data_IF_120890545291
#
_entry.id   IF_120890545291
#
_cell.length_a   1.000
_cell.length_b   1.000
_cell.length_c   1.000
_cell.angle_alpha   90.00
_cell.angle_beta   90.00
_cell.angle_gamma   90.00
#
_symmetry.space_group_name_H-M   'P 1'
#
loop_
_entity.id
_entity.type
_entity.pdbx_description
1 polymer ?
#
# COMPACT_ATOMS: atom_id res chain seq x y z
N UNK A 1 34.02 -17.05 7.33
CA UNK A 1 33.75 -17.05 5.91
C UNK A 1 34.19 -15.65 5.86
N UNK A 2 35.12 -15.62 4.33
CA UNK A 2 35.52 -14.56 4.05
C UNK A 2 34.31 -13.42 3.58
N UNK A 3 34.67 -12.07 4.25
CA UNK A 3 33.20 -10.77 3.61
C UNK A 3 33.07 -11.08 2.21
N UNK A 4 34.38 -11.91 1.45
CA UNK A 4 34.14 -11.65 -0.19
C UNK A 4 33.20 -12.92 -0.52
N UNK A 5 33.54 -13.81 0.19
CA UNK A 5 32.71 -15.23 -0.11
C UNK A 5 31.29 -14.61 0.19
N UNK A 6 31.32 -14.14 1.11
CA UNK A 6 29.78 -14.00 1.43
C UNK A 6 28.84 -12.83 0.63
N UNK A 7 29.38 -11.77 0.29
CA UNK A 7 28.99 -10.66 -0.36
C UNK A 7 28.57 -11.35 -2.03
N UNK A 8 29.09 -12.50 -2.14
CA UNK A 8 29.50 -13.19 -3.71
C UNK A 8 28.31 -13.83 -3.36
N UNK A 9 27.76 -14.54 -2.20
CA UNK A 9 26.65 -15.52 -2.42
C UNK A 9 25.94 -14.55 -2.19
N UNK A 10 25.49 -13.48 -0.99
CA UNK A 10 24.52 -12.49 -1.55
C UNK A 10 23.91 -12.26 -2.85
N UNK A 11 24.85 -11.59 -3.89
CA UNK A 11 25.04 -11.67 -5.32
C UNK A 11 24.12 -12.53 -5.89
N UNK A 12 25.07 -13.91 -5.91
CA UNK A 12 24.01 -15.19 -6.73
C UNK A 12 22.88 -15.21 -6.22
N UNK A 13 22.47 -15.25 -4.91
CA UNK A 13 21.14 -15.21 -4.78
C UNK A 13 20.25 -14.27 -5.02
N UNK A 14 20.84 -12.64 -4.82
CA UNK A 14 20.00 -11.41 -5.65
C UNK A 14 19.45 -12.02 -7.19
N UNK A 15 20.92 -12.32 -7.96
CA UNK A 15 21.02 -12.45 -9.63
C UNK A 15 19.76 -13.45 -9.48
N UNK A 16 19.69 -14.93 -8.82
CA UNK A 16 18.89 -16.08 -9.26
C UNK A 16 17.53 -15.46 -8.89
N UNK A 17 17.02 -14.79 -7.98
CA UNK A 17 15.96 -14.74 -7.04
C UNK A 17 14.84 -13.08 -7.77
N UNK A 18 15.88 -12.35 -7.52
CA UNK A 18 15.62 -10.87 -7.72
C UNK A 18 15.65 -10.25 -9.01
N UNK A 19 16.62 -10.37 -9.83
CA UNK A 19 17.15 -9.41 -10.97
C UNK A 19 16.24 -10.27 -12.36
N UNK A 20 15.91 -9.32 -12.77
CA UNK A 20 15.27 -9.79 -14.01
C UNK A 20 15.69 -9.27 -15.21
N UNK A 21 15.82 -10.13 -16.22
CA UNK A 21 16.20 -10.40 -17.55
C UNK A 21 15.59 -9.31 -18.47
N UNK A 22 16.51 -7.64 -18.63
CA UNK A 22 15.98 -6.69 -19.32
C UNK A 22 16.30 -7.22 -21.09
N UNK A 23 16.40 -8.08 -21.71
CA UNK A 23 16.15 -8.76 -23.26
C UNK A 23 15.35 -9.76 -23.67
N UNK A 24 14.00 -9.85 -22.24
CA UNK A 24 13.01 -10.60 -22.96
C UNK A 24 11.51 -10.05 -22.35
N UNK A 25 10.83 -9.41 -23.32
CA UNK A 25 9.75 -8.36 -22.73
C UNK A 25 8.42 -9.24 -22.90
N UNK A 26 8.23 -10.67 -22.57
CA UNK A 26 6.97 -11.14 -22.78
C UNK A 26 6.92 -12.13 -21.70
N UNK A 27 7.43 -12.53 -20.07
CA UNK A 27 7.25 -13.31 -19.41
C UNK A 27 8.22 -12.89 -18.32
N UNK A 28 8.62 -12.81 -17.20
CA UNK A 28 9.24 -12.37 -16.04
C UNK A 28 10.25 -13.33 -16.08
N UNK A 29 11.03 -13.85 -16.21
CA UNK A 29 11.98 -14.73 -16.03
C UNK A 29 13.35 -14.61 -15.43
N UNK A 30 13.46 -15.23 -14.68
CA UNK A 30 14.69 -15.06 -13.67
C UNK A 30 15.85 -15.22 -14.20
N UNK A 31 17.08 -14.97 -13.80
CA UNK A 31 18.37 -15.01 -14.84
C UNK A 31 18.31 -16.84 -14.77
N UNK A 32 18.94 -17.24 -16.07
CA UNK A 32 19.43 -18.35 -16.18
C UNK A 32 20.64 -18.85 -15.51
N UNK A 33 20.97 -20.22 -14.73
CA UNK A 33 21.83 -20.46 -13.78
C UNK A 33 23.44 -20.19 -14.71
N UNK A 34 23.26 -20.42 -16.13
CA UNK A 34 24.09 -19.76 -16.57
C UNK A 34 24.99 -18.49 -17.03
N UNK A 35 23.96 -17.85 -17.02
CA UNK A 35 23.92 -16.00 -16.85
C UNK A 35 24.87 -16.10 -15.54
N UNK A 36 23.72 -16.51 -14.74
CA UNK A 36 24.20 -15.95 -13.23
C UNK A 36 26.01 -16.36 -12.95
N UNK A 37 26.22 -17.22 -12.97
CA UNK A 37 27.76 -17.62 -12.83
C UNK A 37 28.85 -16.97 -13.75
N UNK A 38 28.24 -16.80 -15.14
CA UNK A 38 28.67 -15.79 -16.09
C UNK A 38 29.05 -14.11 -15.05
N UNK A 39 27.55 -14.13 -14.99
CA UNK A 39 27.65 -12.33 -13.97
C UNK A 39 28.78 -12.59 -12.82
N UNK A 40 28.69 -13.68 -11.68
CA UNK A 40 29.64 -13.43 -10.91
C UNK A 40 31.21 -13.61 -11.02
N UNK A 41 31.38 -14.19 -12.40
CA UNK A 41 33.06 -14.39 -12.82
C UNK A 41 33.69 -12.86 -13.51
N UNK A 42 32.16 -11.80 -14.00
CA UNK A 42 32.76 -10.85 -14.87
C UNK A 42 32.69 -9.65 -13.63
N UNK A 43 33.07 -9.98 -12.36
CA UNK A 43 32.62 -8.89 -10.73
C UNK A 43 34.36 -9.19 -10.65
N UNK A 44 34.69 -10.09 -10.87
CA UNK A 44 36.46 -10.50 -10.97
C UNK A 44 37.75 -9.58 -11.38
N UNK A 45 38.91 -9.50 -10.97
CA UNK A 45 39.60 -8.91 -10.76
C UNK A 45 40.49 -8.84 -12.50
N UNK A 46 40.59 -10.25 -12.47
CA UNK A 46 41.04 -10.67 -13.90
C UNK A 46 40.40 -10.40 -15.36
N UNK A 47 39.75 -10.19 -15.00
CA UNK A 47 38.38 -10.06 -16.01
C UNK A 47 38.09 -8.30 -16.41
N UNK A 48 38.23 -7.42 -15.69
CA UNK A 48 38.28 -5.87 -15.19
C UNK A 48 39.04 -4.85 -15.82
N UNK A 49 40.33 -6.06 -15.15
CA UNK A 49 41.66 -4.85 -14.98
C UNK A 49 42.04 -4.72 -16.57
N UNK A 50 42.21 -5.20 -17.63
CA UNK A 50 42.27 -4.82 -18.99
C UNK A 50 42.02 -3.98 -19.08
N UNK A 51 41.23 -2.66 -18.77
CA UNK A 51 40.72 -1.19 -19.25
C UNK A 51 41.20 -0.39 -18.64
N UNK A 52 41.26 -0.45 -17.04
CA UNK A 52 41.92 0.95 -16.19
C UNK A 52 42.39 0.63 -15.42
N UNK A 53 43.88 0.07 -15.01
CA UNK A 53 44.55 0.02 -14.40
C UNK A 53 44.66 1.17 -13.04
N UNK A 54 44.23 2.22 -13.72
CA UNK A 54 44.47 3.28 -12.45
C UNK A 54 43.57 3.75 -11.04
N UNK A 55 42.03 3.33 -11.62
CA UNK A 55 40.81 2.93 -11.13
C UNK A 55 41.44 1.63 -9.75
N UNK A 56 41.78 0.34 -10.09
CA UNK A 56 42.10 -0.69 -9.59
C UNK A 56 43.57 -0.89 -8.71
N UNK A 57 44.47 0.06 -8.50
CA UNK A 57 45.12 -0.40 -7.66
C UNK A 57 45.07 -0.35 -6.41
N UNK A 58 44.19 -0.16 -5.74
CA UNK A 58 44.08 -0.76 -4.71
C UNK A 58 42.64 -1.53 -4.15
N UNK A 59 42.20 -2.38 -5.53
CA UNK A 59 40.90 -2.87 -5.65
C UNK A 59 41.37 -4.59 -6.14
N UNK A 60 40.79 -5.66 -5.38
CA UNK A 60 41.12 -6.79 -5.94
C UNK A 60 40.34 -7.40 -6.42
N UNK A 61 39.22 -6.49 -6.31
CA UNK A 61 37.91 -7.92 -6.57
C UNK A 61 36.46 -6.42 -6.46
N UNK A 62 35.33 -6.54 -7.32
CA UNK A 62 34.09 -5.61 -6.75
C UNK A 62 33.66 -5.44 -6.03
N UNK A 63 33.67 -6.88 -5.44
CA UNK A 63 33.14 -7.51 -4.16
C UNK A 63 33.40 -7.02 -3.15
N UNK A 64 35.45 -6.63 -2.64
CA UNK A 64 35.68 -5.62 -1.96
C UNK A 64 34.73 -4.65 -1.75
N UNK A 65 33.87 -3.49 -2.59
CA UNK A 65 33.54 -2.49 -2.77
C UNK A 65 31.80 -2.66 -2.67
N UNK A 66 31.57 -2.45 -1.00
CA UNK A 66 30.25 -2.53 -0.61
C UNK A 66 29.62 -0.99 0.08
N UNK A 67 30.57 0.12 -0.64
CA UNK A 67 29.58 1.40 -0.10
C UNK A 67 29.07 1.47 -1.36
N UNK A 68 27.40 1.66 -1.05
CA UNK A 68 26.81 2.23 -2.25
C UNK A 68 27.34 3.25 -4.02
N UNK A 69 27.98 4.35 -3.19
CA UNK A 69 28.42 5.88 -3.98
C UNK A 69 29.76 5.36 -4.60
N UNK A 70 30.58 4.47 -3.87
CA UNK A 70 31.96 3.98 -4.01
C UNK A 70 31.70 2.83 -6.07
N UNK A 71 30.97 2.15 -5.56
CA UNK A 71 30.36 1.17 -6.42
C UNK A 71 29.92 1.73 -7.78
N UNK A 72 28.74 3.03 -7.41
CA UNK A 72 28.51 3.51 -8.46
C UNK A 72 28.94 4.72 -9.36
N UNK A 73 29.99 5.25 -8.43
CA UNK A 73 31.33 6.15 -9.55
C UNK A 73 32.21 5.21 -10.11
N UNK A 74 32.27 4.47 -9.44
CA UNK A 74 33.37 2.84 -9.99
C UNK A 74 32.50 2.50 -11.52
N UNK A 75 31.13 1.82 -11.30
CA UNK A 75 30.29 1.71 -12.39
C UNK A 75 30.20 2.64 -13.81
N UNK A 76 29.84 4.21 -13.23
CA UNK A 76 29.92 5.33 -13.75
C UNK A 76 31.24 5.31 -14.80
N UNK A 77 32.01 5.00 -14.32
CA UNK A 77 33.63 5.27 -15.30
C UNK A 77 34.21 4.11 -15.64
N UNK A 78 33.93 2.99 -15.73
CA UNK A 78 33.66 1.75 -16.42
C UNK A 78 32.85 2.03 -17.88
N UNK A 79 31.61 2.55 -17.58
CA UNK A 79 30.13 2.73 -18.24
C UNK A 79 30.46 3.66 -19.70
N UNK A 80 30.88 4.56 -18.81
CA UNK A 80 31.19 5.98 -19.71
C UNK A 80 32.58 5.49 -20.58
N UNK A 81 33.41 4.54 -20.55
CA UNK A 81 34.73 3.93 -21.06
C UNK A 81 34.51 3.61 -22.21
N UNK A 82 34.51 4.36 -23.49
CA UNK A 82 34.57 4.05 -24.95
C UNK A 82 35.09 2.66 -25.39
N UNK A 83 36.68 2.15 -24.96
CA UNK A 83 37.29 1.32 -25.07
C UNK A 83 36.55 -0.11 -24.48
N UNK A 84 36.16 -0.19 -23.43
CA UNK A 84 35.51 -0.97 -22.64
C UNK A 84 34.06 -1.14 -22.91
N UNK A 85 33.27 -0.03 -23.07
CA UNK A 85 32.25 -0.37 -24.21
C UNK A 85 32.18 -1.18 -25.01
N UNK A 86 33.04 -0.47 -26.01
CA UNK A 86 33.47 -1.12 -27.20
C UNK A 86 33.81 -2.88 -27.26
N UNK A 87 34.38 -2.88 -26.54
CA UNK A 87 34.94 -4.11 -26.47
C UNK A 87 34.09 -4.96 -25.66
N UNK A 88 33.06 -4.90 -24.67
CA UNK A 88 32.36 -5.50 -24.05
C UNK A 88 30.82 -5.96 -25.00
N UNK A 89 30.88 -5.37 -25.88
CA UNK A 89 29.55 -5.20 -26.91
C UNK A 89 29.96 -6.22 -28.18
N UNK A 90 31.69 -6.32 -28.33
CA UNK A 90 32.24 -6.73 -29.70
C UNK A 90 32.32 -8.37 -28.89
N UNK A 91 32.80 -8.68 -27.90
CA UNK A 91 33.48 -9.91 -27.61
C UNK A 91 32.49 -10.50 -26.59
N UNK A 92 31.61 -9.52 -25.59
CA UNK A 92 30.44 -10.58 -24.51
C UNK A 92 29.43 -10.06 -24.77
N UNK A 93 28.89 -9.26 -26.07
CA UNK A 93 27.61 -9.03 -25.93
C UNK A 93 26.67 -8.30 -25.00
N UNK A 94 27.14 -7.59 -24.52
CA UNK A 94 27.47 -6.55 -22.93
C UNK A 94 27.24 -7.30 -21.63
N UNK A 95 27.69 -8.53 -21.73
CA UNK A 95 27.40 -8.98 -20.19
C UNK A 95 28.04 -8.31 -19.48
N UNK A 96 29.39 -8.13 -19.25
CA UNK A 96 30.19 -7.11 -18.81
C UNK A 96 29.55 -5.92 -17.87
N UNK A 97 28.78 -5.15 -18.81
CA UNK A 97 28.43 -4.06 -18.62
C UNK A 97 26.75 -4.49 -17.98
N UNK A 98 26.19 -5.59 -17.77
CA UNK A 98 25.06 -5.91 -17.33
C UNK A 98 25.77 -6.27 -15.85
N UNK A 99 26.50 -7.08 -15.98
CA UNK A 99 27.32 -7.31 -14.58
C UNK A 99 27.36 -6.42 -13.23
N UNK A 100 28.23 -5.50 -13.98
CA UNK A 100 28.23 -4.08 -13.57
C UNK A 100 27.01 -3.49 -12.65
N UNK A 101 25.94 -3.23 -13.79
CA UNK A 101 25.30 -2.68 -13.64
C UNK A 101 23.73 -3.22 -12.30
N UNK A 102 24.09 -4.76 -12.45
CA UNK A 102 23.16 -5.86 -11.47
C UNK A 102 23.41 -5.19 -10.37
N UNK A 103 24.83 -5.27 -10.19
CA UNK A 103 26.08 -5.30 -8.72
C UNK A 103 25.70 -3.72 -8.26
N UNK A 104 25.70 -2.92 -8.95
CA UNK A 104 25.71 -1.45 -8.29
C UNK A 104 23.94 -1.84 -7.80
N UNK A 105 23.21 -2.21 -8.32
CA UNK A 105 21.71 -2.51 -7.93
C UNK A 105 21.24 -3.16 -6.48
N UNK A 106 22.64 -4.15 -6.92
CA UNK A 106 22.44 -5.27 -5.65
C UNK A 106 23.06 -4.95 -4.06
N UNK A 107 23.87 -3.83 -4.90
CA UNK A 107 24.89 -3.03 -3.19
C UNK A 107 23.78 -2.11 -2.58
N UNK A 108 23.20 -1.27 -3.92
CA UNK A 108 22.19 -0.35 -3.41
C UNK A 108 21.20 -1.48 -2.27
N UNK A 109 20.36 -2.16 -2.90
CA UNK A 109 19.41 -2.89 -2.02
C UNK A 109 19.97 -3.94 -0.76
N UNK A 110 21.11 -4.35 -1.35
CA UNK A 110 22.06 -4.65 -0.16
C UNK A 110 22.38 -3.59 1.30
N UNK A 111 22.77 -2.28 1.11
CA UNK A 111 22.64 -1.36 2.04
C UNK A 111 21.36 -0.62 2.56
N UNK A 112 20.29 -1.64 2.00
CA UNK A 112 18.76 -1.20 2.93
C UNK A 112 18.97 -2.79 3.57
N UNK A 113 18.86 -3.56 3.10
CA UNK A 113 18.14 -4.75 3.92
C UNK A 113 19.53 -5.11 5.00
N UNK A 114 20.79 -4.59 4.99
CA UNK A 114 21.38 -4.58 5.84
C UNK A 114 21.28 -3.79 6.96
N UNK A 115 20.70 -2.93 6.51
CA UNK A 115 20.14 -2.01 7.91
C UNK A 115 18.89 -2.23 8.05
N UNK A 116 17.72 -3.08 7.86
CA UNK A 116 17.00 -3.97 8.26
C UNK A 116 16.93 -4.80 9.00
N UNK A 117 18.41 -6.23 8.84
CA UNK A 117 18.66 -7.45 9.55
C UNK A 117 19.55 -6.89 10.22
N UNK A 118 19.89 -5.56 11.25
CA UNK A 118 20.86 -5.06 12.05
C UNK A 118 19.82 -5.11 13.21
N UNK A 119 17.89 -4.69 12.80
CA UNK A 119 17.07 -4.53 13.48
C UNK A 119 16.73 -6.41 13.95
N UNK A 120 16.50 -7.04 13.33
CA UNK A 120 16.26 -8.32 13.24
C UNK A 120 17.22 -9.26 13.96
N UNK A 121 18.31 -8.84 14.57
CA UNK A 121 19.70 -10.11 15.29
C UNK A 121 20.42 -9.36 15.77
N UNK A 122 20.32 -8.56 16.59
CA UNK A 122 20.83 -8.10 17.72
C UNK A 122 19.75 -8.30 19.32
N UNK A 123 18.86 -9.14 19.32
CA UNK A 123 18.39 -9.89 20.51
C UNK A 123 18.73 -11.37 20.89
N UNK A 124 20.10 -11.29 22.20
CA UNK A 124 20.27 -12.25 23.48
C UNK A 124 19.59 -11.29 24.34
N UNK A 125 18.89 -12.27 25.10
CA UNK A 125 18.25 -11.59 26.18
C UNK A 125 19.07 -11.02 27.19
N UNK A 126 19.30 -10.00 27.89
CA UNK A 126 19.60 -9.04 29.04
C UNK A 126 18.08 -8.25 29.44
N UNK A 127 17.59 -8.66 30.39
CA UNK A 127 15.84 -7.83 30.89
C UNK A 127 17.10 -6.70 31.65
N UNK A 128 16.45 -5.10 31.61
CA UNK A 128 16.72 -4.06 32.34
C UNK A 128 17.02 -2.97 31.57
N UNK A 129 15.74 -2.47 30.90
CA UNK A 129 15.29 -1.38 30.88
C UNK A 129 14.28 -0.83 30.00
N UNK A 130 13.15 -1.01 30.16
CA UNK A 130 11.82 -0.89 29.86
C UNK A 130 11.33 0.26 30.14
N UNK A 131 11.46 1.19 29.69
CA UNK A 131 10.16 2.65 29.75
C UNK A 131 10.70 3.56 28.84
N UNK A 132 10.18 4.11 28.10
CA UNK A 132 9.85 5.05 27.37
C UNK A 132 10.27 5.19 25.41
N UNK A 133 10.14 4.32 24.77
CA UNK A 133 9.99 4.40 23.33
C UNK A 133 8.87 3.60 22.55
N UNK A 134 7.94 3.62 23.07
CA UNK A 134 6.97 2.81 22.93
C UNK A 134 5.72 3.10 21.99
N UNK A 135 5.61 4.38 21.13
CA UNK A 135 4.22 4.88 20.41
C UNK A 135 4.70 4.53 19.34
N UNK A 136 6.15 4.49 18.71
CA UNK A 136 6.26 5.08 17.46
C UNK A 136 6.69 3.60 16.13
N UNK A 137 7.01 2.64 17.23
CA UNK A 137 7.20 1.26 16.83
C UNK A 137 6.55 -0.03 16.80
N UNK A 138 5.20 0.10 17.48
CA UNK A 138 4.08 -0.05 17.49
C UNK A 138 2.91 -0.11 15.99
N UNK A 139 3.57 1.19 15.01
CA UNK A 139 2.63 1.01 13.87
C UNK A 139 3.61 0.77 12.98
N UNK A 140 4.68 0.40 12.62
CA UNK A 140 5.81 -0.22 12.09
C UNK A 140 5.09 -1.02 10.70
N UNK A 141 4.33 -2.31 11.63
CA UNK A 141 3.90 -3.39 10.52
C UNK A 141 2.44 -2.47 9.46
N UNK A 142 1.74 -1.73 10.67
CA UNK A 142 0.36 -1.82 9.78
C UNK A 142 0.52 -0.04 9.44
N UNK A 143 1.61 0.40 9.28
CA UNK A 143 1.75 2.18 8.78
C UNK A 143 0.92 1.82 7.36
N UNK A 144 1.60 1.21 6.74
CA UNK A 144 1.08 1.62 5.64
C UNK A 144 -0.35 1.36 4.74
N UNK A 145 -0.89 0.35 5.96
CA UNK A 145 -2.77 0.26 5.87
C UNK A 145 -3.21 1.59 6.46
N UNK A 146 -2.87 2.11 7.50
CA UNK A 146 -2.96 3.51 7.89
C UNK A 146 -2.91 4.39 7.52
N UNK A 147 -1.57 4.95 6.50
CA UNK A 147 -1.85 6.09 5.98
C UNK A 147 -2.20 5.97 4.65
N UNK A 148 -2.61 4.40 4.12
CA UNK A 148 -3.71 4.23 2.79
C UNK A 148 -4.81 4.73 2.98
N UNK A 149 -5.31 4.34 4.38
CA UNK A 149 -6.74 4.28 4.78
C UNK A 149 -7.17 6.03 4.79
N UNK A 150 -6.21 7.30 5.72
CA UNK A 150 -6.49 8.25 5.85
C UNK A 150 -6.33 9.37 4.73
N UNK A 151 -5.05 8.31 3.59
CA UNK A 151 -5.24 8.96 1.83
C UNK A 151 -6.51 8.73 1.53
N UNK A 152 -7.25 7.79 1.65
CA UNK A 152 -8.06 7.71 0.48
C UNK A 152 -9.26 5.88 1.84
N UNK A 153 -10.22 6.47 2.24
CA UNK A 153 -11.25 5.07 2.94
C UNK A 153 -11.56 4.24 1.65
N UNK A 154 -11.27 4.13 0.79
CA UNK A 154 -11.07 2.57 -0.08
C UNK A 154 -10.03 1.91 -1.01
N UNK A 155 -9.83 0.84 0.38
CA UNK A 155 -8.57 -0.14 0.29
C UNK A 155 -8.69 -1.53 -0.41
N UNK A 156 -7.81 -1.63 -1.16
CA UNK A 156 -7.84 -2.98 -2.00
C UNK A 156 -6.58 -4.14 -1.19
N UNK A 157 -7.00 -5.14 -0.48
CA UNK A 157 -5.74 -5.58 0.08
C UNK A 157 -5.88 -7.46 -0.98
N UNK A 158 -4.56 -7.26 -1.67
CA UNK A 158 -4.41 -7.68 -2.66
C UNK A 158 -3.18 -8.94 -2.88
N UNK A 159 -3.72 -10.60 -2.80
CA UNK A 159 -2.35 -11.41 -2.71
C UNK A 159 -2.63 -12.92 -2.70
N UNK A 160 -1.93 -13.66 -2.33
CA UNK A 160 -2.41 -15.09 -2.50
C UNK A 160 -3.05 -15.68 -1.14
N UNK A 161 -4.16 -16.60 -1.07
CA UNK A 161 -4.97 -16.98 -0.35
C UNK A 161 -4.48 -17.27 0.75
N UNK A 162 -4.89 -17.35 2.23
CA UNK A 162 -4.41 -17.25 3.56
C UNK A 162 -3.07 -16.36 4.21
N UNK A 163 -3.22 -14.65 3.28
CA UNK A 163 -2.11 -14.15 3.69
C UNK A 163 -2.86 -12.96 4.97
N UNK A 164 -3.65 -13.64 5.62
CA UNK A 164 -4.48 -12.48 6.38
C UNK A 164 -5.15 -11.68 6.30
N UNK A 165 -5.11 -11.41 4.96
CA UNK A 165 -6.04 -9.95 4.31
C UNK A 165 -7.13 -10.00 5.52
N UNK A 166 -8.46 -10.37 5.77
CA UNK A 166 -9.28 -9.81 6.27
C UNK A 166 -9.27 -9.79 7.63
N UNK A 167 -8.28 -10.67 8.03
CA UNK A 167 -7.88 -10.76 9.60
C UNK A 167 -7.13 -9.23 10.34
N UNK A 168 -6.31 -8.53 9.12
CA UNK A 168 -5.54 -7.20 9.23
C UNK A 168 -6.95 -6.11 9.42
N UNK A 169 -7.99 -6.33 8.43
CA UNK A 169 -9.11 -5.14 8.71
C UNK A 169 -9.92 -5.26 9.86
N UNK A 170 -9.72 -6.67 10.73
CA UNK A 170 -10.28 -6.83 11.82
C UNK A 170 -9.65 -6.35 13.15
N UNK A 171 -8.09 -6.46 13.10
CA UNK A 171 -7.47 -5.91 14.07
C UNK A 171 -7.35 -4.73 13.85
N UNK A 172 -7.52 -4.07 12.82
CA UNK A 172 -7.44 -2.22 12.73
C UNK A 172 -8.96 -1.65 13.30
N UNK A 173 -9.95 -2.61 12.71
CA UNK A 173 -11.05 -2.01 13.30
C UNK A 173 -11.08 -2.42 15.09
N UNK A 174 -10.60 -3.31 15.57
CA UNK A 174 -10.43 -3.97 17.25
C UNK A 174 -9.56 -2.75 18.20
N UNK A 175 -8.21 -2.14 17.03
CA UNK A 175 -7.83 -1.23 17.47
C UNK A 175 -7.87 0.06 18.08
N UNK A 176 -9.21 0.38 17.24
CA UNK A 176 -10.08 1.76 17.80
C UNK A 176 -10.75 1.67 18.76
N UNK A 177 -10.80 0.72 19.66
CA UNK A 177 -11.00 0.77 20.85
C UNK A 177 -10.40 0.43 22.20
N UNK A 178 -10.66 1.01 23.50
CA UNK A 178 -9.72 0.40 24.50
C UNK A 178 -9.47 -0.81 24.84
N UNK A 179 -8.01 -1.13 25.10
CA UNK A 179 -7.83 -2.38 25.41
C UNK A 179 -8.48 -2.81 26.70
N UNK A 180 -8.92 -4.16 27.06
CA UNK A 180 -9.46 -4.61 28.02
C UNK A 180 -11.23 -4.59 27.53
N UNK A 181 -11.70 -3.54 26.97
CA UNK A 181 -13.26 -3.68 26.74
C UNK A 181 -13.62 -4.58 26.21
N UNK A 182 -14.70 -4.59 26.28
CA UNK A 182 -15.94 -6.05 25.53
C UNK A 182 -15.41 -6.08 24.15
N UNK A 183 -15.36 -4.92 23.37
CA UNK A 183 -15.66 -4.90 21.93
C UNK A 183 -14.40 -5.02 21.36
N UNK A 184 -12.70 -4.13 22.11
CA UNK A 184 -11.45 -4.88 22.17
C UNK A 184 -11.35 -6.64 21.93
N UNK A 185 -11.95 -7.12 23.04
CA UNK A 185 -11.84 -8.77 23.03
C UNK A 185 -12.93 -9.37 21.44
N UNK A 186 -13.60 -8.49 21.63
CA UNK A 186 -15.14 -9.18 20.30
C UNK A 186 -14.02 -9.77 19.04
N UNK A 187 -14.33 -10.62 18.70
CA UNK A 187 -14.35 -11.42 17.16
C UNK A 187 -14.72 -10.68 16.14
N UNK A 188 -15.90 -9.85 16.39
CA UNK A 188 -16.68 -9.34 15.38
C UNK A 188 -17.19 -7.82 16.54
N UNK A 189 -16.16 -6.62 16.65
CA UNK A 189 -16.78 -5.40 17.35
C UNK A 189 -17.75 -5.15 16.77
N UNK A 190 -18.29 -3.82 17.45
CA UNK A 190 -19.33 -3.33 16.77
C UNK A 190 -19.13 -2.44 15.04
N UNK A 191 -18.06 -1.89 15.40
CA UNK A 191 -17.44 -0.94 14.18
C UNK A 191 -16.93 -1.94 12.95
N UNK A 192 -16.94 -3.30 12.52
CA UNK A 192 -16.49 -4.05 12.28
C UNK A 192 -17.83 -4.66 11.28
N UNK A 193 -18.01 -4.65 9.91
CA UNK A 193 -18.71 -5.95 9.28
C UNK A 193 -18.32 -6.49 7.92
N UNK A 194 -17.99 -7.79 8.23
CA UNK A 194 -17.70 -8.64 7.02
C UNK A 194 -18.57 -9.02 5.92
N UNK A 195 -19.25 -8.73 4.55
CA UNK A 195 -19.75 -9.15 3.76
C UNK A 195 -19.30 -9.71 2.74
N UNK A 196 -19.38 -11.44 2.91
CA UNK A 196 -18.98 -12.25 1.85
C UNK A 196 -19.48 -11.94 0.37
N UNK A 197 -19.19 -11.31 -0.62
CA UNK A 197 -19.24 -11.35 -1.88
C UNK A 197 -19.68 -12.76 -2.84
N UNK A 198 -20.75 -12.69 -3.31
CA UNK A 198 -21.18 -13.94 -4.18
C UNK A 198 -21.21 -13.98 -5.71
N UNK A 199 -20.70 -15.15 -5.94
CA UNK A 199 -20.57 -14.44 -7.74
C UNK A 199 -21.37 -14.86 -8.62
N UNK A 200 -23.07 -14.84 -7.89
CA UNK A 200 -24.66 -14.13 -8.97
C UNK A 200 -24.91 -12.68 -8.17
N UNK A 201 -24.07 -11.95 -7.94
CA UNK A 201 -24.22 -10.53 -7.79
C UNK A 201 -23.60 -9.49 -8.81
N UNK A 202 -25.24 -9.34 -9.50
CA UNK A 202 -25.09 -8.42 -10.53
C UNK A 202 -25.27 -6.73 -10.53
N UNK A 203 -25.60 -6.49 -9.60
CA UNK A 203 -26.39 -5.13 -8.91
C UNK A 203 -26.15 -4.70 -7.77
N UNK A 204 -26.20 -3.73 -7.18
CA UNK A 204 -26.20 -2.86 -5.80
C UNK A 204 -27.30 -2.97 -5.20
N UNK A 205 -28.04 -4.13 -5.60
CA UNK A 205 -29.38 -4.48 -4.61
C UNK A 205 -28.98 -5.35 -3.80
N UNK A 206 -27.69 -6.10 -3.33
CA UNK A 206 -27.47 -7.26 -2.80
C UNK A 206 -26.76 -6.42 -1.77
N UNK A 207 -25.88 -5.25 -1.85
CA UNK A 207 -25.32 -4.34 -1.12
C UNK A 207 -26.50 -2.89 -0.21
N UNK A 208 -27.00 -2.37 -1.04
CA UNK A 208 -27.81 -0.83 -0.91
C UNK A 208 -29.12 -1.88 -0.57
N UNK A 209 -29.81 -2.47 -1.29
CA UNK A 209 -30.92 -2.89 -1.16
C UNK A 209 -31.93 -2.47 -2.38
N UNK A 210 -33.07 -2.58 -2.30
CA UNK A 210 -34.30 -2.43 -3.65
C UNK A 210 -35.91 -2.62 -2.69
N UNK A 211 -36.34 -1.88 -3.52
CA UNK A 211 -37.81 -1.50 -3.07
C UNK A 211 -38.59 -2.78 -3.76
N UNK A 212 -39.11 -3.27 -2.67
CA UNK A 212 -39.64 -4.59 -2.87
C UNK A 212 -41.46 -4.54 -2.80
N UNK A 213 -42.15 -5.20 -3.99
CA UNK A 213 -43.68 -4.38 -4.02
C UNK A 213 -44.72 -6.29 -3.86
N UNK A 214 -43.88 -7.01 -2.71
CA UNK A 214 -44.71 -8.36 -2.55
C UNK A 214 -45.56 -8.13 -2.04
N UNK A 215 -45.57 -7.19 -1.00
CA UNK A 215 -46.44 -7.28 0.09
C UNK A 215 -47.98 -6.39 -0.32
N UNK A 216 -47.51 -5.97 -1.65
CA UNK A 216 -48.41 -4.95 -1.99
C UNK A 216 -48.63 -3.67 -2.00
N UNK A 217 -47.34 -3.21 -0.80
CA UNK A 217 -47.44 -1.86 -1.10
C UNK A 217 -45.57 -1.68 -1.14
N UNK A 218 -45.21 -0.57 -1.58
CA UNK A 218 -43.89 -0.41 -1.67
C UNK A 218 -42.92 -0.49 -0.30
N UNK A 219 -42.13 -1.14 -0.28
CA UNK A 219 -41.46 -1.52 0.91
C UNK A 219 -39.80 -1.39 0.61
N UNK A 220 -38.65 -0.95 1.21
CA UNK A 220 -37.19 -0.84 0.74
C UNK A 220 -36.59 -1.97 1.26
N UNK A 221 -36.28 -2.99 1.11
CA UNK A 221 -35.47 -3.84 1.93
C UNK A 221 -33.80 -3.66 1.68
N UNK A 222 -33.52 -3.14 2.77
CA UNK A 222 -31.94 -2.49 3.57
C UNK A 222 -30.96 -3.75 2.96
N UNK A 223 -30.27 -3.70 2.39
CA UNK A 223 -28.47 -4.01 2.07
C UNK A 223 -27.80 -4.49 3.57
N UNK A 224 -27.20 -4.94 3.34
CA UNK A 224 -25.97 -5.31 4.64
C UNK A 224 -24.87 -3.21 4.91
N UNK A 225 -24.84 -3.29 3.84
CA UNK A 225 -24.20 -2.38 3.33
C UNK A 225 -24.35 -0.50 4.09
N UNK A 226 -26.11 -0.34 3.36
CA UNK A 226 -26.31 0.58 4.00
C UNK A 226 -26.89 0.43 5.72
N UNK A 227 -27.52 -0.59 5.60
CA UNK A 227 -27.54 -0.44 7.41
C UNK A 227 -26.05 -0.38 8.21
N UNK A 228 -24.96 -1.03 7.36
CA UNK A 228 -23.82 -0.78 8.14
C UNK A 228 -23.13 1.54 8.38
N UNK A 229 -23.67 1.84 6.99
CA UNK A 229 -24.04 3.27 6.87
C UNK A 229 -24.35 4.07 8.04
N UNK A 230 -25.49 3.40 7.99
CA UNK A 230 -26.86 4.04 9.61
C UNK A 230 -25.52 4.00 10.54
N UNK A 231 -25.29 2.66 10.71
CA UNK A 231 -24.67 2.55 12.40
C UNK A 231 -23.06 3.47 11.96
N UNK A 232 -22.62 3.43 11.36
CA UNK A 232 -21.51 4.48 10.97
C UNK A 232 -21.57 5.58 11.68
N UNK A 233 -23.00 6.19 10.92
CA UNK A 233 -23.73 7.73 11.05
C UNK A 233 -23.98 7.88 12.83
N UNK A 234 -24.27 6.52 13.37
CA UNK A 234 -24.89 7.00 14.98
C UNK A 234 -23.15 6.90 15.88
N UNK A 235 -22.26 6.69 15.04
CA UNK A 235 -20.91 6.87 15.98
C UNK A 235 -19.74 7.78 15.39
N UNK A 236 -20.50 8.57 14.74
CA UNK A 236 -19.05 9.39 13.58
C UNK A 236 -17.54 9.77 14.41
N UNK A 237 -17.21 8.85 16.01
CA UNK A 237 -15.89 9.68 16.44
C UNK A 237 -15.62 8.10 16.78
N UNK A 238 -15.78 7.13 16.05
CA UNK A 238 -15.18 5.43 15.98
C UNK A 238 -15.12 5.33 14.30
N UNK A 239 -14.45 5.21 14.10
CA UNK A 239 -14.08 4.42 12.50
C UNK A 239 -14.77 3.27 12.22
N UNK A 240 -15.46 3.11 11.48
CA UNK A 240 -16.15 2.03 10.98
C UNK A 240 -15.34 1.34 9.58
N UNK A 241 -15.66 -0.29 10.02
CA UNK A 241 -14.54 -0.85 8.48
C UNK A 241 -15.80 -1.95 7.68
N UNK A 242 -16.07 -1.73 6.64
CA UNK A 242 -16.52 -2.89 5.91
C UNK A 242 -15.74 -3.16 5.03
N UNK A 243 -15.86 -4.66 5.35
CA UNK A 243 -15.04 -5.46 5.10
C UNK A 243 -15.58 -6.35 3.57
N UNK A 244 -15.47 -6.03 2.11
CA UNK A 244 -16.02 -6.77 1.26
C UNK A 244 -14.93 -8.03 0.82
N UNK A 245 -15.53 -9.04 1.10
CA UNK A 245 -14.25 -10.41 1.37
C UNK A 245 -14.72 -11.17 -0.03
N UNK A 246 -13.66 -11.35 -0.36
CA UNK A 246 -13.51 -12.23 -2.46
C UNK A 246 -13.89 -11.06 -3.15
N UNK A 247 -13.73 -9.46 -2.73
CA UNK A 247 -14.52 -8.93 -3.83
C UNK A 247 -14.44 -8.98 -5.12
N UNK A 248 -13.34 -10.07 -6.29
CA UNK A 248 -13.62 -10.29 -7.27
C UNK A 248 -14.33 -11.03 -7.87
N UNK A 249 -15.07 -12.08 -6.64
CA UNK A 249 -16.10 -13.47 -7.28
C UNK A 249 -17.13 -12.58 -8.12
N UNK A 250 -17.42 -11.54 -8.08
CA UNK A 250 -18.37 -10.98 -9.18
C UNK A 250 -17.89 -9.09 -9.48
N UNK A 251 -18.44 -9.37 -10.83
CA UNK A 251 -18.08 -8.38 -11.29
C UNK A 251 -18.39 -6.84 -10.63
N UNK A 252 -17.13 -6.06 -9.95
CA UNK A 252 -17.42 -5.07 -9.13
C UNK A 252 -17.92 -3.77 -9.62
N UNK A 253 -17.43 -3.52 -10.59
CA UNK A 253 -18.32 -2.24 -11.63
C UNK A 253 -19.85 -2.24 -11.64
N UNK A 254 -20.33 -3.39 -11.18
CA UNK A 254 -21.62 -3.53 -11.41
C UNK A 254 -22.21 -3.77 -10.05
N UNK A 255 -22.30 -4.69 -9.10
CA UNK A 255 -22.96 -4.28 -7.54
C UNK A 255 -22.51 -3.39 -6.97
N UNK A 256 -21.36 -2.71 -7.32
CA UNK A 256 -20.56 -1.85 -6.57
C UNK A 256 -20.57 -0.35 -7.36
N UNK A 257 -21.22 -0.47 -8.06
CA UNK A 257 -21.14 0.97 -8.93
C UNK A 257 -21.86 2.41 -8.40
N UNK A 258 -22.61 2.65 -7.60
CA UNK A 258 -23.18 3.29 -6.53
C UNK A 258 -21.97 3.67 -6.10
N UNK A 259 -21.09 2.86 -4.92
CA UNK A 259 -20.53 3.00 -4.23
C UNK A 259 -19.04 3.62 -5.09
N UNK A 260 -18.52 3.55 -5.96
CA UNK A 260 -17.42 3.79 -6.83
C UNK A 260 -18.09 5.27 -7.46
N UNK A 261 -19.35 5.52 -7.68
CA UNK A 261 -19.83 6.94 -7.90
C UNK A 261 -19.71 7.77 -7.19
N UNK A 262 -20.09 7.67 -5.92
CA UNK A 262 -20.20 8.55 -4.51
C UNK A 262 -18.81 8.61 -4.23
N UNK A 263 -17.73 7.59 -4.11
CA UNK A 263 -16.34 8.03 -3.47
C UNK A 263 -15.83 8.61 -4.21
N UNK A 264 -16.32 9.34 -5.68
CA UNK A 264 -15.79 9.95 -6.20
C UNK A 264 -16.31 11.62 -6.23
N UNK A 265 -17.71 11.96 -5.93
CA UNK A 265 -18.03 13.16 -4.73
C UNK A 265 -17.47 13.70 -3.78
N UNK A 266 -16.22 12.92 -2.90
CA UNK A 266 -16.00 13.66 -2.14
C UNK A 266 -15.47 14.68 -2.02
N UNK A 267 -15.56 15.77 -1.15
CA UNK A 267 -15.33 17.19 -0.83
C UNK A 267 -14.98 17.54 0.48
N UNK A 268 -13.37 18.11 0.46
CA UNK A 268 -13.06 18.99 1.71
C UNK A 268 -13.86 20.24 1.85
N UNK A 269 -14.15 20.41 2.72
CA UNK A 269 -14.68 21.86 3.13
C UNK A 269 -13.60 22.76 3.72
N UNK A 270 -12.50 22.30 4.06
CA UNK A 270 -11.27 23.14 4.79
C UNK A 270 -11.52 23.11 6.11
N UNK A 271 -12.77 22.82 6.98
CA UNK A 271 -12.61 22.80 8.26
C UNK A 271 -12.35 21.24 9.26
N UNK A 272 -12.11 20.24 8.48
CA UNK A 272 -11.93 19.11 8.89
C UNK A 272 -12.85 17.94 8.62
N UNK A 273 -14.33 18.52 7.74
CA UNK A 273 -15.53 17.91 7.25
C UNK A 273 -15.07 17.66 5.81
N UNK A 274 -15.19 16.49 5.65
CA UNK A 274 -15.75 15.75 4.29
C UNK A 274 -17.00 15.18 4.28
N UNK A 275 -17.66 15.54 2.50
CA UNK A 275 -18.89 14.61 2.42
C UNK A 275 -19.15 14.51 1.53
N UNK A 276 -19.64 13.48 1.18
CA UNK A 276 -20.34 13.00 -0.84
C UNK A 276 -21.71 13.13 -0.57
N UNK A 277 -21.85 12.85 -2.12
CA UNK A 277 -23.45 12.54 -2.39
C UNK A 277 -24.09 11.50 -1.61
N UNK A 278 -25.06 11.32 -1.60
CA UNK A 278 -25.89 10.43 -1.19
C UNK A 278 -25.77 9.19 -1.87
N UNK A 279 -25.77 8.26 -1.46
CA UNK A 279 -25.49 6.53 -1.81
C UNK A 279 -27.27 5.91 -2.31
N UNK A 280 -28.25 6.47 -1.22
CA UNK A 280 -29.23 7.05 -1.48
C UNK A 280 -30.48 8.08 -1.53
N UNK A 281 -30.69 8.38 -2.44
CA UNK A 281 -31.19 10.09 -2.85
C UNK A 281 -32.46 9.46 -1.84
N UNK A 282 -32.83 11.02 -1.27
CA UNK A 282 -34.21 11.00 -0.70
C UNK A 282 -35.37 10.71 -1.94
N UNK A 283 -36.48 10.25 -0.94
CA UNK A 283 -37.79 9.96 -1.83
C UNK A 283 -38.89 10.73 -1.14
N UNK A 284 -39.97 11.44 -1.75
CA UNK A 284 -41.02 11.62 -0.82
C UNK A 284 -41.95 10.67 -1.19
N UNK A 285 -41.39 9.47 -0.44
CA UNK A 285 -42.52 8.24 -0.61
C UNK A 285 -42.50 7.58 0.60
N UNK A 286 -43.48 6.99 0.80
CA UNK A 286 -43.63 5.94 2.27
C UNK A 286 -42.59 5.24 2.95
N UNK A 287 -42.44 4.70 1.80
CA UNK A 287 -41.25 3.29 1.73
C UNK A 287 -39.86 3.77 2.52
N UNK A 288 -39.51 5.58 1.97
CA UNK A 288 -38.45 6.29 2.22
C UNK A 288 -38.27 6.18 4.01
N UNK A 289 -39.38 6.81 3.77
CA UNK A 289 -39.24 7.52 5.60
C UNK A 289 -39.60 6.38 6.45
N UNK A 290 -40.04 4.98 5.96
CA UNK A 290 -40.04 4.08 6.82
C UNK A 290 -39.01 3.55 6.61
N UNK A 291 -38.40 3.11 5.63
CA UNK A 291 -36.62 2.62 5.04
C UNK A 291 -35.81 3.75 6.83
N UNK A 292 -35.99 5.00 6.20
CA UNK A 292 -35.14 6.47 7.61
C UNK A 292 -35.47 5.46 9.17
N UNK A 293 -36.48 5.72 9.56
CA UNK A 293 -37.02 5.48 10.89
C UNK A 293 -36.47 3.64 10.75
N UNK A 294 -36.29 2.61 9.88
CA UNK A 294 -35.83 1.38 10.42
C UNK A 294 -34.69 1.48 10.53
N UNK A 295 -33.56 2.23 9.94
CA UNK A 295 -32.09 2.28 10.42
C UNK A 295 -31.38 2.78 11.04
N UNK A 296 -32.35 4.06 12.07
CA UNK A 296 -31.92 4.68 12.99
C UNK A 296 -32.76 5.00 14.03
N UNK A 297 -32.46 5.01 15.31
CA UNK A 297 -33.34 5.61 16.24
C UNK A 297 -33.43 7.22 16.34
N UNK A 298 -31.73 7.57 16.02
CA UNK A 298 -31.68 8.95 16.25
C UNK A 298 -33.04 9.97 15.75
N UNK A 299 -33.44 10.94 16.34
CA UNK A 299 -34.00 11.81 15.16
C UNK A 299 -33.43 12.79 14.38
N UNK A 300 -32.12 13.12 14.76
CA UNK A 300 -31.22 14.00 13.98
C UNK A 300 -30.52 13.44 12.66
N UNK A 301 -30.75 12.40 12.62
CA UNK A 301 -29.67 11.20 11.94
C UNK A 301 -30.80 10.63 10.94
N UNK A 302 -31.81 10.53 11.31
CA UNK A 302 -32.93 10.01 10.67
C UNK A 302 -33.53 11.70 9.42
N UNK A 303 -33.79 12.99 10.42
CA UNK A 303 -33.91 13.80 9.83
C UNK A 303 -32.64 14.36 8.93
N UNK A 304 -31.59 14.31 9.32
CA UNK A 304 -30.66 14.51 8.05
C UNK A 304 -30.73 13.34 6.27
N UNK A 305 -31.32 12.47 7.15
CA UNK A 305 -31.42 11.26 5.80
C UNK A 305 -32.97 11.49 4.92
N UNK A 306 -33.61 11.88 5.65
CA UNK A 306 -35.19 12.72 5.18
C UNK A 306 -34.37 13.66 4.15
N UNK A 307 -33.98 14.18 4.65
CA UNK A 307 -33.53 16.02 3.95
C UNK A 307 -32.83 15.85 2.85
N UNK A 308 -31.59 15.47 3.14
CA UNK A 308 -30.41 15.17 2.24
C UNK A 308 -30.18 13.82 1.80
N UNK A 309 -30.99 12.68 1.83
CA UNK A 309 -30.78 11.42 1.48
C UNK A 309 -29.58 10.88 2.03
N UNK A 310 -29.41 9.41 2.17
CA UNK A 310 -28.16 8.78 2.78
C UNK A 310 -26.61 8.78 1.94
N UNK A 311 -25.73 9.70 2.93
CA UNK A 311 -24.82 9.92 2.55
C UNK A 311 -23.50 8.80 3.35
N UNK A 312 -22.36 8.65 2.89
CA UNK A 312 -20.95 7.95 3.41
C UNK A 312 -20.92 8.51 4.07
N UNK A 313 -20.53 8.53 5.43
CA UNK A 313 -20.58 8.97 6.78
C UNK A 313 -18.49 9.46 6.75
N UNK A 314 -18.15 10.16 7.16
CA UNK A 314 -16.62 10.42 6.79
C UNK A 314 -15.70 9.53 7.48
N UNK A 315 -16.04 8.36 8.67
CA UNK A 315 -15.50 7.61 9.40
C UNK A 315 -15.62 6.19 8.97
N UNK A 316 -16.46 5.95 7.62
CA UNK A 316 -16.53 4.77 7.21
C UNK A 316 -15.64 4.15 5.93
N UNK A 317 -14.59 3.33 6.90
CA UNK A 317 -13.65 2.93 6.04
C UNK A 317 -14.35 1.58 5.12
N UNK A 318 -14.03 1.46 3.71
CA UNK A 318 -14.27 0.34 2.80
C UNK A 318 -12.75 -0.28 2.38
N UNK A 319 -12.84 -1.92 2.47
CA UNK A 319 -11.62 -2.32 2.65
C UNK A 319 -12.16 -4.43 1.92
N UNK A 320 -11.75 -4.13 0.22
CA UNK A 320 -11.94 -5.41 -0.58
C UNK A 320 -10.50 -6.18 -0.25
N UNK A 321 -11.17 -7.47 -0.70
CA UNK A 321 -9.87 -8.32 0.04
C UNK A 321 -9.92 -9.32 -1.37
N UNK A 322 -8.82 -9.59 -1.70
CA UNK A 322 -8.60 -10.26 -3.22
C UNK A 322 -8.09 -11.22 -3.38
N UNK A 323 -7.84 -12.16 -3.66
CA UNK A 323 -7.31 -13.65 -3.78
C UNK A 323 -6.68 -13.40 -5.61
N UNK A 324 -5.44 -13.12 -5.67
CA UNK A 324 -4.65 -13.09 -6.53
C UNK A 324 -4.40 -14.71 -7.59
N UNK A 325 -4.28 -16.26 -6.63
CA UNK A 325 -4.18 -16.85 -7.41
C UNK A 325 -5.46 -18.00 -7.75
N UNK A 326 -6.48 -16.96 -7.60
CA UNK A 326 -8.00 -17.70 -8.07
C UNK A 326 -8.11 -17.44 -9.69
N UNK A 327 -8.86 -17.70 -10.33
CA UNK A 327 -9.85 -17.55 -11.61
C UNK A 327 -10.81 -17.00 -11.52
N UNK A 328 -10.72 -15.61 -11.14
CA UNK A 328 -11.53 -14.68 -11.05
C UNK A 328 -11.82 -12.93 -11.43
N UNK A 329 -12.61 -12.54 -11.86
CA UNK A 329 -12.95 -11.24 -12.16
C UNK A 329 -11.72 -10.39 -12.40
N UNK A 330 -11.49 -9.81 -12.98
CA UNK A 330 -10.18 -8.82 -12.75
C UNK A 330 -10.93 -7.47 -13.02
N UNK A 331 -10.19 -6.31 -11.87
CA UNK A 331 -10.57 -4.95 -11.85
C UNK A 331 -10.14 -4.33 -13.13
N UNK A 332 -11.39 -3.64 -13.67
CA UNK A 332 -11.08 -2.58 -14.72
C UNK A 332 -10.67 -1.78 -13.72
N UNK A 333 -10.02 -0.16 -14.14
CA UNK A 333 -9.39 1.01 -14.00
C UNK A 333 -9.90 1.63 -13.38
N UNK A 334 -11.67 1.63 -13.75
CA UNK A 334 -12.63 2.46 -12.74
C UNK A 334 -12.67 1.99 -11.11
N UNK A 335 -12.38 0.61 -10.92
CA UNK A 335 -12.27 0.59 -9.59
C UNK A 335 -10.79 0.68 -8.50
N UNK A 336 -9.37 0.25 -9.85
CA UNK A 336 -8.42 0.78 -9.41
C UNK A 336 -7.89 1.69 -9.10
N UNK A 337 -8.49 2.92 -9.95
CA UNK A 337 -8.46 4.01 -9.92
C UNK A 337 -9.07 4.83 -8.44
N UNK A 338 -9.97 4.16 -8.15
CA UNK A 338 -10.56 4.83 -6.92
C UNK A 338 -10.17 4.39 -5.26
N UNK A 339 -9.42 2.94 -5.79
CA UNK A 339 -9.20 2.36 -4.28
C UNK A 339 -7.32 2.78 -4.19
N UNK A 340 -6.97 2.92 -2.97
CA UNK A 340 -5.21 2.51 -2.70
C UNK A 340 -5.19 1.02 -2.76
N UNK A 341 -4.22 0.30 -3.45
CA UNK A 341 -3.61 -1.44 -3.06
C UNK A 341 -2.96 -1.07 -2.59
N UNK A 342 -2.72 -2.29 -1.80
CA UNK A 342 -1.52 -3.08 -0.88
C UNK A 342 -1.37 -4.57 -1.39
N UNK A 343 -0.73 -4.75 -1.76
CA UNK A 343 0.24 -6.19 -2.08
C UNK A 343 0.39 -6.64 -1.17
N UNK A 344 -0.13 -7.90 -0.43
CA UNK A 344 0.29 -8.74 0.57
C UNK A 344 0.57 -10.24 -0.07
N UNK A 345 1.56 -10.07 -0.72
CA UNK A 345 2.44 -11.10 -1.43
C UNK A 345 3.45 -12.37 0.08
N UNK A 346 3.92 -11.77 0.57
CA UNK A 346 4.76 -11.96 1.72
C UNK A 346 4.78 -13.13 2.84
N UNK A 347 4.85 -13.64 3.27
CA UNK A 347 4.59 -14.46 4.56
C UNK A 347 5.94 -14.17 5.55
N UNK A 348 5.60 -14.25 6.66
CA UNK A 348 6.25 -14.52 7.49
C UNK A 348 5.57 -15.22 8.42
N UNK A 349 6.13 -16.96 7.92
CA UNK A 349 5.58 -17.89 9.30
C UNK A 349 5.87 -17.88 10.21
N UNK A 350 6.46 -17.45 10.65
CA UNK A 350 7.14 -17.20 12.37
C UNK A 350 5.82 -15.80 13.03
N UNK A 351 5.24 -15.08 11.85
CA UNK A 351 4.24 -14.27 12.55
C UNK A 351 3.34 -14.63 13.35
N UNK A 352 2.69 -13.87 14.00
CA UNK A 352 1.63 -14.21 14.90
C UNK A 352 1.87 -15.41 15.59
N UNK A 353 2.91 -16.60 16.06
CA UNK A 353 2.71 -17.83 16.65
C UNK A 353 3.03 -17.28 18.32
N UNK A 354 3.51 -15.81 18.39
CA UNK A 354 3.85 -15.80 19.92
C UNK A 354 3.18 -15.30 20.40
N UNK A 355 1.89 -14.28 19.99
CA UNK A 355 0.55 -13.40 20.24
C UNK A 355 -0.56 -13.86 19.19
N UNK A 356 -1.56 -14.07 19.96
CA UNK A 356 -3.01 -14.00 19.45
C UNK A 356 -3.24 -12.71 18.41
N UNK A 357 -3.08 -11.55 19.10
CA UNK A 357 -3.25 -10.09 18.44
C UNK A 357 -1.79 -9.54 18.67
N UNK A 358 -1.74 -8.88 17.66
CA UNK A 358 -0.93 -7.80 17.67
C UNK A 358 -0.90 -6.45 17.93
N UNK A 359 -0.20 -5.58 19.13
CA UNK A 359 -0.48 -4.57 19.88
C UNK A 359 0.13 -3.53 18.52
N UNK A 360 -0.99 -2.96 18.27
CA UNK A 360 -1.33 -2.01 17.41
C UNK A 360 -1.00 -0.54 18.18
N UNK A 361 -1.65 -0.45 18.78
CA UNK A 361 -2.10 0.91 20.00
C UNK A 361 -3.66 1.07 19.58
N UNK A 362 -3.65 2.28 20.38
CA UNK A 362 -5.09 2.81 20.19
C UNK A 362 -5.42 3.80 18.81
N UNK A 363 -6.05 3.26 17.38
CA UNK A 363 -6.65 4.07 16.26
C UNK A 363 -7.72 4.44 16.53
N UNK A 364 -7.75 5.79 15.95
CA UNK A 364 -8.79 6.78 15.99
C UNK A 364 -9.16 7.52 14.85
N UNK A 365 -9.89 8.47 15.23
CA UNK A 365 -10.35 9.63 13.54
C UNK A 365 -9.19 10.26 13.32
N UNK A 366 -8.34 10.48 14.15
CA UNK A 366 -7.18 11.09 13.91
C UNK A 366 -6.38 10.50 13.00
N UNK A 367 -5.92 8.97 13.32
CA UNK A 367 -5.37 8.51 12.60
C UNK A 367 -5.64 8.00 11.21
N UNK A 368 -7.08 7.74 11.14
CA UNK A 368 -7.71 6.46 10.08
C UNK A 368 -8.41 7.51 9.28
N UNK A 369 -9.55 9.02 9.76
CA UNK A 369 -9.93 9.78 8.80
C UNK A 369 -9.45 10.73 8.62
N UNK A 370 -9.12 10.87 7.26
CA UNK A 370 -8.53 11.97 6.69
C UNK A 370 -9.54 12.72 6.34
N UNK A 371 -8.87 13.86 6.10
CA UNK A 371 -9.75 15.90 6.30
C UNK A 371 -9.21 16.12 5.02
N UNK A 372 -8.72 15.57 4.10
CA UNK A 372 -7.75 16.10 2.57
C UNK A 372 -8.51 14.91 1.50
N UNK A 373 -9.05 15.82 0.94
CA UNK A 373 -9.08 14.94 -0.42
C UNK A 373 -8.46 14.95 -1.75
N UNK A 374 -8.14 16.44 -1.55
CA UNK A 374 -7.07 17.09 -2.79
C UNK A 374 -5.97 17.29 -2.68
N UNK A 375 -4.80 17.45 -3.78
CA UNK A 375 -3.78 17.98 -3.75
C UNK A 375 -3.39 19.33 -3.00
N UNK A 376 -4.56 20.32 -3.46
CA UNK A 376 -4.64 21.40 -2.41
C UNK A 376 -5.04 21.46 -1.31
N UNK A 377 -5.92 20.47 -0.40
CA UNK A 377 -5.95 20.41 0.74
C UNK A 377 -4.59 19.97 1.35
N UNK A 378 -3.47 19.88 1.19
CA UNK A 378 -2.34 19.71 1.72
C UNK A 378 -0.90 20.33 1.09
N UNK A 379 -1.41 20.87 0.07
CA UNK A 379 0.00 21.79 -0.80
C UNK A 379 0.46 22.41 0.04
N UNK A 380 -0.40 23.55 0.38
CA UNK A 380 -0.27 24.94 1.51
C UNK A 380 0.92 24.67 2.49
N UNK A 381 0.50 23.47 2.88
CA UNK A 381 0.99 23.09 4.64
C UNK A 381 2.43 22.48 4.35
N UNK A 382 2.84 22.03 3.38
CA UNK A 382 3.72 20.60 3.08
C UNK A 382 4.36 21.42 1.63
N UNK A 383 4.84 22.41 1.24
CA UNK A 383 5.10 22.96 -0.16
C UNK A 383 6.46 22.24 -0.23
N UNK A 384 7.49 22.42 0.72
CA UNK A 384 8.38 21.59 0.39
C UNK A 384 8.19 20.18 0.03
N UNK A 385 7.98 19.29 0.80
CA UNK A 385 7.48 17.55 0.64
C UNK A 385 6.77 17.54 -0.61
N UNK A 386 5.95 18.21 -0.62
CA UNK A 386 5.40 18.29 -1.92
C UNK A 386 5.94 18.26 -3.27
N UNK A 387 6.41 19.33 -3.38
CA UNK A 387 7.45 19.68 -4.57
C UNK A 387 8.48 18.61 -5.26
N UNK A 388 8.92 17.96 -3.57
CA UNK A 388 10.29 16.99 -4.00
C UNK A 388 9.24 15.66 -4.70
N UNK A 389 8.29 15.53 -4.19
CA UNK A 389 7.08 14.28 -4.60
C UNK A 389 6.86 14.74 -5.85
N UNK A 390 6.19 15.67 -6.56
CA UNK A 390 6.43 16.31 -7.81
C UNK A 390 7.06 15.73 -8.64
N UNK A 391 8.48 16.74 -8.32
CA UNK A 391 9.59 16.29 -8.79
C UNK A 391 9.65 14.65 -9.42
N UNK A 392 9.51 13.74 -8.89
CA UNK A 392 9.43 11.97 -8.84
C UNK A 392 8.32 11.94 -9.82
N UNK A 393 7.17 12.26 -9.90
CA UNK A 393 6.26 11.97 -10.80
C UNK A 393 6.47 12.38 -11.92
N UNK A 394 7.40 13.62 -12.02
CA UNK A 394 7.19 13.99 -12.68
C UNK A 394 8.15 13.39 -14.00
N UNK A 395 9.53 12.97 -12.75
CA UNK A 395 10.56 11.82 -13.92
C UNK A 395 9.58 10.58 -14.51
N UNK A 396 8.92 10.06 -13.44
CA UNK A 396 7.97 8.94 -14.50
C UNK A 396 7.01 9.33 -15.41
N UNK A 397 6.52 10.07 -15.46
CA UNK A 397 5.71 10.69 -16.76
C UNK A 397 6.24 11.26 -17.82
N UNK A 398 7.94 11.85 -17.24
CA UNK A 398 9.06 12.32 -18.77
C UNK A 398 9.02 10.45 -19.37
N UNK A 399 10.05 9.39 -18.40
CA UNK A 399 9.97 8.00 -18.73
C UNK A 399 8.41 7.64 -19.80
N UNK A 400 7.61 7.56 -18.89
CA UNK A 400 6.14 7.52 -19.56
C UNK A 400 5.48 8.17 -20.30
N UNK A 401 6.07 9.06 -21.24
CA UNK A 401 5.88 9.75 -22.65
C UNK A 401 5.65 9.06 -24.19
N UNK A 402 4.51 9.13 -24.64
CA UNK A 402 3.62 8.69 -25.78
C UNK A 402 3.21 7.47 -25.65
N UNK A 403 2.97 6.63 -23.98
CA UNK A 403 2.38 5.47 -23.29
C UNK A 403 1.23 6.49 -22.68
N UNK A 404 0.01 5.03 -22.42
CA UNK A 404 -1.46 5.46 -22.06
C UNK A 404 -1.36 5.41 -20.45
N UNK A 405 0.02 5.13 -19.98
CA UNK A 405 0.06 4.82 -18.58
C UNK A 405 0.67 6.36 -17.38
N UNK A 406 0.66 7.55 -18.77
CA UNK A 406 1.08 8.79 -17.63
C UNK A 406 -0.33 8.60 -16.45
N UNK A 407 1.20 9.61 -15.37
CA UNK A 407 -0.17 9.56 -14.22
C UNK A 407 -0.72 10.97 -14.05
N UNK A 408 -1.77 11.36 -14.01
CA UNK A 408 -2.63 12.00 -14.06
C UNK A 408 -3.18 12.66 -12.95
N UNK A 409 -4.25 13.70 -12.64
CA UNK A 409 -4.14 14.48 -11.93
C UNK A 409 -5.40 13.73 -10.21
N UNK A 410 -5.56 12.54 -10.92
CA UNK A 410 -6.11 11.50 -9.39
C UNK A 410 -4.75 11.57 -8.42
N UNK A 411 -4.05 10.23 -8.91
CA UNK A 411 -3.11 9.43 -8.92
C UNK A 411 -1.59 10.75 -8.48
N UNK A 412 -1.84 12.10 -8.92
CA UNK A 412 -0.94 13.22 -8.06
C UNK A 412 -1.43 12.88 -6.89
N UNK A 413 -3.21 13.50 -6.82
CA UNK A 413 -3.40 14.15 -5.72
C UNK A 413 -3.60 12.91 -4.51
N UNK A 414 -3.62 11.68 -4.96
CA UNK A 414 -3.16 10.39 -4.03
C UNK A 414 -1.75 10.25 -3.30
N UNK A 415 -1.10 10.45 -4.19
CA UNK A 415 0.33 10.24 -3.99
C UNK A 415 0.72 11.02 -2.81
N UNK A 416 0.02 12.91 -3.18
CA UNK A 416 0.77 13.28 -2.30
C UNK A 416 0.38 13.08 -1.00
N UNK A 417 -1.17 13.35 -0.56
CA UNK A 417 -1.76 13.24 0.28
C UNK A 417 -1.28 11.48 1.21
N UNK A 418 -0.28 10.51 0.48
CA UNK A 418 -0.25 9.63 0.81
C UNK A 418 1.35 10.17 1.85
N UNK A 419 2.17 10.59 0.97
CA UNK A 419 2.94 10.92 1.06
C UNK A 419 3.31 12.02 2.93
N UNK A 420 1.84 12.97 2.47
CA UNK A 420 1.61 14.06 3.68
C UNK A 420 1.49 13.22 5.12
N UNK A 421 0.26 12.00 5.00
CA UNK A 421 0.26 10.85 5.64
C UNK A 421 1.14 10.43 6.45
N UNK A 422 2.06 9.97 5.73
CA UNK A 422 3.44 9.51 6.21
C UNK A 422 4.04 10.06 6.73
N UNK A 423 4.53 10.96 6.72
CA UNK A 423 5.20 12.11 7.29
C UNK A 423 5.28 11.88 8.99
N UNK A 424 4.18 12.15 9.66
CA UNK A 424 4.41 11.72 11.36
C UNK A 424 4.82 10.54 12.02
N UNK A 425 5.33 9.42 10.57
CA UNK A 425 5.77 7.84 10.98
C UNK A 425 7.17 8.12 10.26
N UNK A 426 7.18 8.33 10.04
CA UNK A 426 9.13 8.93 9.56
C UNK A 426 9.93 9.31 9.70
N UNK A 427 10.10 8.64 11.06
CA UNK A 427 11.18 9.53 12.20
C UNK A 427 12.39 7.92 12.09
N UNK A 428 13.77 8.76 12.62
CA UNK A 428 14.90 8.17 12.73
C UNK A 428 14.89 7.33 14.40
N UNK A 429 15.84 6.25 14.40
CA UNK A 429 15.54 5.92 15.85
C UNK A 429 16.38 6.96 16.99
N UNK A 430 16.26 7.80 16.99
CA UNK A 430 16.66 8.98 17.93
C UNK A 430 15.05 10.04 18.14
N UNK A 431 14.09 9.46 16.66
CA UNK A 431 12.57 10.31 17.22
C UNK A 431 13.07 11.25 15.94
N UNK A 432 13.91 11.75 15.41
CA UNK A 432 13.96 12.61 14.79
C UNK A 432 13.31 12.62 13.32
N UNK A 433 12.53 13.66 12.31
CA UNK A 433 12.24 13.50 11.03
C UNK A 433 13.17 13.06 10.26
N UNK A 434 12.81 12.22 9.76
CA UNK A 434 14.08 11.93 8.73
C UNK A 434 14.01 12.76 7.08
N UNK A 435 15.09 13.17 6.62
CA UNK A 435 15.34 13.76 5.21
C UNK A 435 14.04 13.07 4.04
N UNK A 436 13.76 13.97 3.75
CA UNK A 436 12.22 14.35 3.27
C UNK A 436 12.02 13.44 1.74
N UNK A 437 14.21 13.20 1.39
CA UNK A 437 13.53 12.11 0.06
C UNK A 437 13.71 11.01 0.79
N UNK A 438 14.05 10.35 1.74
CA UNK A 438 13.78 9.06 2.54
C UNK A 438 12.17 9.35 2.58
N UNK A 439 11.70 10.26 3.35
CA UNK A 439 10.23 9.76 3.15
C UNK A 439 9.58 9.36 2.05
N UNK A 440 9.77 9.78 0.70
CA UNK A 440 9.22 9.55 -0.80
C UNK A 440 9.52 8.76 -1.24
N UNK A 441 10.84 8.01 -0.83
CA UNK A 441 11.09 6.73 -0.83
C UNK A 441 10.66 5.18 0.02
N UNK A 442 9.88 5.61 0.60
CA UNK A 442 9.30 4.58 1.63
C UNK A 442 8.07 4.26 1.15
#
# INVERSE_FOLDING_TARGET
>A
MDSRQRIKEEFSYYLSNIARSSRRTDKGFNLQPTAVQSFLAFLEVDKLFDYNPEIWKHIKSMYDITVPNEVENIANTLLNDEEFTKHDNDKNQGWRSGSIIHYVCFIKARSYFMNEKTKYFSDSPDQKTANKVTSDVQYSTYRPYITAIKSKPFLLLAGISGTGKSRIVRELARACWEEGTDEYKAQKPKNFQMVQVKPNWHDSSDLIGYVSRVSGKAEFVAGEFLKFIAKAWEDTETPYFLCLDEMNLAPVEQYFAEYLSVIESRKSHGDGIVTTDPILEKADEEWYFNLTASLTSDEDIRKQFNEEGISIPQNLIVVGTVNMDETTFSFSRKVLDRAMTIEMNEVDLHGGLTKRHESIGKLGNAKLVGSAVEGVDVYNDYTDVCDIALGYLQKVNNILEGTPFKVAYRTRNEFLLYVVNNLPYCKDENGNDLEQGYVIAR
#
